data_IF_203763971677
#
_entry.id   IF_203763971677
#
_cell.length_a   1.000
_cell.length_b   1.000
_cell.length_c   1.000
_cell.angle_alpha   90.00
_cell.angle_beta   90.00
_cell.angle_gamma   90.00
#
_symmetry.space_group_name_H-M   'P 1'
#
loop_
_entity.id
_entity.type
_entity.pdbx_description
1 polymer ?
#
# COMPACT_ATOMS: atom_id res chain seq x y z
N UNK A 1 -7.19 10.70 -7.19
CA UNK A 1 -6.14 11.98 -7.27
C UNK A 1 -6.79 12.74 -8.68
N UNK A 2 -6.53 13.84 -8.23
CA UNK A 2 -6.35 14.43 -9.90
C UNK A 2 -5.86 14.37 -10.85
N UNK A 3 -6.77 14.43 -12.38
CA UNK A 3 -5.67 13.76 -13.36
C UNK A 3 -4.73 14.82 -13.61
N UNK A 4 -4.13 16.02 -13.38
CA UNK A 4 -3.13 16.71 -13.01
C UNK A 4 -2.31 16.28 -12.08
N UNK A 5 -2.67 15.69 -11.06
CA UNK A 5 -2.07 15.39 -10.28
C UNK A 5 -1.24 16.63 -9.01
N UNK A 6 -2.26 17.37 -9.02
CA UNK A 6 -2.36 18.80 -8.32
C UNK A 6 -2.22 18.56 -6.69
N UNK A 7 -1.13 19.05 -5.61
CA UNK A 7 -1.46 18.62 -4.69
C UNK A 7 -2.50 19.23 -3.89
N UNK A 8 -2.71 17.80 -2.99
CA UNK A 8 -4.40 18.14 -1.88
C UNK A 8 -5.46 17.75 -3.11
N UNK A 9 -5.42 17.76 -3.94
CA UNK A 9 -6.90 17.99 -4.97
C UNK A 9 -7.60 16.57 -5.00
N UNK A 10 -7.04 15.65 -4.43
CA UNK A 10 -7.81 14.11 -4.16
C UNK A 10 -8.35 13.88 -2.71
N UNK A 11 -8.87 13.13 -2.71
CA UNK A 11 -9.68 11.93 -1.11
C UNK A 11 -9.68 11.17 -1.19
N UNK A 12 -9.96 10.18 -0.34
CA UNK A 12 -10.20 9.17 0.21
C UNK A 12 -11.65 8.99 0.54
N UNK A 13 -12.07 7.94 -0.47
CA UNK A 13 -13.79 7.77 0.14
C UNK A 13 -13.91 6.17 0.19
N UNK A 14 -15.25 5.88 1.03
CA UNK A 14 -15.57 4.83 1.70
C UNK A 14 -16.83 5.01 0.86
N UNK A 15 -17.56 3.25 0.68
CA UNK A 15 -18.70 2.95 0.00
C UNK A 15 -19.32 1.99 0.85
N UNK A 16 -20.09 2.52 1.57
CA UNK A 16 -21.24 1.70 1.79
C UNK A 16 -21.94 0.57 1.44
N UNK A 17 -22.71 -0.48 2.24
CA UNK A 17 -23.27 -1.75 1.72
C UNK A 17 -24.27 -1.45 0.91
N UNK A 18 -24.95 0.02 1.18
CA UNK A 18 -26.35 0.20 0.89
C UNK A 18 -26.10 1.67 -0.12
N UNK A 19 -24.49 1.21 -1.01
CA UNK A 19 -24.00 2.38 -2.00
C UNK A 19 -23.52 3.59 -1.86
N UNK A 20 -23.87 3.86 -0.10
CA UNK A 20 -23.61 5.36 0.13
C UNK A 20 -22.46 5.67 -0.05
N UNK A 21 -22.13 6.68 -0.80
CA UNK A 21 -20.39 7.16 -0.54
C UNK A 21 -19.93 8.68 0.30
N UNK A 22 -19.02 8.21 1.10
CA UNK A 22 -18.86 9.29 2.06
C UNK A 22 -17.56 9.69 1.91
N UNK A 23 -16.64 10.80 1.94
CA UNK A 23 -15.57 11.42 1.84
C UNK A 23 -15.14 11.02 3.23
N UNK A 24 -13.64 10.15 3.62
CA UNK A 24 -13.25 10.48 4.81
C UNK A 24 -12.06 10.62 5.03
N UNK A 25 -11.07 11.07 4.14
CA UNK A 25 -10.03 11.99 3.97
C UNK A 25 -9.84 13.13 2.85
N UNK A 26 -9.40 14.14 3.07
CA UNK A 26 -9.16 15.28 2.05
C UNK A 26 -7.99 15.46 1.79
N UNK A 27 -7.56 16.19 0.94
CA UNK A 27 -6.05 17.11 0.69
C UNK A 27 -5.04 15.65 0.43
N UNK A 28 -5.75 14.69 0.06
CA UNK A 28 -4.61 14.23 -0.86
C UNK A 28 -3.63 14.45 -1.92
N UNK A 29 -3.42 13.48 -2.08
CA UNK A 29 -2.29 14.52 -3.48
C UNK A 29 -2.46 12.85 -4.41
N UNK A 30 -1.68 12.17 -4.43
CA UNK A 30 -1.90 10.52 -5.32
C UNK A 30 -2.21 9.47 -4.15
N UNK A 31 -3.84 9.29 -4.09
CA UNK A 31 -4.23 8.27 -3.10
C UNK A 31 -3.71 6.76 -3.73
N UNK A 32 -2.90 6.07 -2.49
CA UNK A 32 -2.74 5.11 -2.74
C UNK A 32 -2.74 4.24 -2.04
N UNK A 33 -1.88 2.89 -1.82
CA UNK A 33 -2.25 1.51 -0.46
C UNK A 33 -3.02 2.23 0.62
N UNK A 34 -3.79 1.69 1.00
CA UNK A 34 -4.70 1.30 2.19
C UNK A 34 -5.10 0.22 3.13
N UNK A 35 -4.81 -0.75 4.24
CA UNK A 35 -5.04 -1.34 4.80
C UNK A 35 -4.89 -1.64 5.88
N UNK A 36 -5.71 -2.57 7.10
CA UNK A 36 -5.69 -1.91 8.49
C UNK A 36 -4.65 -3.31 9.19
N UNK A 37 -5.01 -3.12 10.02
CA UNK A 37 -4.26 -3.80 11.69
C UNK A 37 -5.35 -5.00 11.69
N UNK A 38 -4.59 -6.70 11.93
CA UNK A 38 -5.33 -7.88 11.88
C UNK A 38 -6.69 -7.84 13.21
N UNK A 39 -6.64 -6.80 14.02
CA UNK A 39 -7.61 -6.25 14.86
C UNK A 39 -8.62 -5.05 14.26
N UNK A 40 -8.46 -4.97 13.53
CA UNK A 40 -9.49 -3.72 12.64
C UNK A 40 -9.16 -2.32 13.50
N UNK A 41 -8.05 -2.30 14.59
CA UNK A 41 -8.07 -0.74 14.91
C UNK A 41 -7.70 0.06 14.71
N UNK A 42 -6.63 -0.29 14.04
CA UNK A 42 -5.69 0.71 12.83
C UNK A 42 -5.88 0.38 11.57
N UNK A 43 -5.51 1.65 10.58
CA UNK A 43 -5.53 1.70 9.58
C UNK A 43 -4.02 2.32 8.98
N UNK A 44 -3.83 1.77 7.59
CA UNK A 44 -2.50 2.60 7.19
C UNK A 44 -2.61 2.89 5.65
N UNK A 45 -1.84 4.08 5.39
CA UNK A 45 -2.24 4.79 4.29
C UNK A 45 -1.07 5.18 4.21
N UNK A 46 -0.89 5.22 2.80
CA UNK A 46 0.02 6.49 2.02
C UNK A 46 -0.38 7.09 0.73
N UNK A 47 -0.17 8.34 0.99
CA UNK A 47 0.05 9.28 -0.15
C UNK A 47 1.30 9.26 -0.73
N UNK A 48 1.37 9.02 -1.93
CA UNK A 48 3.17 8.80 -2.28
C UNK A 48 3.57 9.92 -2.53
N UNK A 49 3.18 10.86 -2.80
CA UNK A 49 3.85 11.78 -2.83
C UNK A 49 4.62 12.98 -1.35
N UNK A 50 3.85 12.64 -0.62
CA UNK A 50 4.34 12.40 1.08
C UNK A 50 5.29 11.78 1.39
N UNK A 51 5.94 10.73 0.51
CA UNK A 51 7.06 9.93 0.98
C UNK A 51 6.89 8.70 2.48
N UNK A 52 5.72 9.04 3.05
CA UNK A 52 5.37 8.43 4.04
C UNK A 52 4.28 7.37 4.10
N UNK A 53 4.33 6.57 5.10
CA UNK A 53 2.89 5.52 5.68
C UNK A 53 2.59 6.40 6.89
N UNK A 54 0.84 6.69 6.98
CA UNK A 54 0.77 7.80 7.73
C UNK A 54 -0.57 6.24 8.59
N UNK A 55 -0.93 6.45 9.77
CA UNK A 55 -1.74 5.54 10.48
C UNK A 55 -2.86 6.22 11.15
N UNK A 56 -3.96 5.70 11.04
CA UNK A 56 -4.95 6.10 12.04
C UNK A 56 -5.37 5.06 12.67
N UNK A 57 -6.57 6.12 13.60
CA UNK A 57 -7.47 5.21 14.58
C UNK A 57 -8.27 4.61 13.75
N UNK A 58 -8.92 3.60 13.78
CA UNK A 58 -10.35 3.24 13.00
C UNK A 58 -11.18 3.08 13.75
N UNK A 59 -12.16 4.01 14.20
CA UNK A 59 -13.00 3.54 15.31
C UNK A 59 -14.22 3.42 14.70
N UNK A 60 -15.03 2.13 15.03
CA UNK A 60 -16.18 1.57 14.10
C UNK A 60 -17.72 2.67 14.05
N UNK A 61 -17.65 3.57 14.52
CA UNK A 61 -18.40 4.68 14.29
C UNK A 61 -18.16 6.13 13.74
N UNK A 62 -16.65 6.33 13.91
CA UNK A 62 -15.86 7.94 13.47
C UNK A 62 -15.41 7.69 12.28
N UNK A 63 -14.89 6.24 11.37
CA UNK A 63 -14.38 5.81 10.58
C UNK A 63 -13.21 6.01 11.10
N UNK A 64 -11.80 6.82 9.84
CA UNK A 64 -10.46 6.95 10.39
C UNK A 64 -10.33 8.45 11.31
N UNK A 65 -9.60 8.58 11.79
CA UNK A 65 -9.17 9.45 13.34
C UNK A 65 -7.84 9.63 13.47
N UNK A 66 -7.45 10.39 13.96
CA UNK A 66 -6.06 10.58 14.95
C UNK A 66 -4.73 10.17 13.95
N UNK A 67 -4.67 10.48 12.50
CA UNK A 67 -3.76 10.59 11.56
C UNK A 67 -2.23 10.69 11.92
N UNK A 68 -1.50 10.17 11.95
CA UNK A 68 -0.14 10.55 12.73
C UNK A 68 0.74 9.69 11.46
N UNK A 69 1.98 10.44 11.55
CA UNK A 69 3.23 8.90 10.72
C UNK A 69 3.21 8.42 11.14
N UNK A 70 3.39 6.94 10.70
CA UNK A 70 3.85 5.59 10.80
C UNK A 70 5.46 5.21 10.42
N UNK A 71 5.42 5.49 9.25
CA UNK A 71 7.36 5.61 8.82
C UNK A 71 7.42 6.11 7.56
N UNK A 72 8.58 6.45 7.67
CA UNK A 72 8.93 7.42 6.10
C UNK A 72 9.83 6.70 5.45
N UNK A 73 9.86 7.05 4.00
CA UNK A 73 10.55 6.44 3.09
C UNK A 73 11.99 7.77 2.63
N UNK A 74 12.55 7.20 1.99
CA UNK A 74 13.74 8.10 1.65
C UNK A 74 13.47 8.34 0.30
N UNK A 75 13.60 9.76 -0.37
CA UNK A 75 13.25 9.99 -1.71
C UNK A 75 14.13 8.96 -2.76
N UNK A 76 15.21 9.03 -2.09
CA UNK A 76 16.16 7.82 -2.80
C UNK A 76 15.80 6.48 -2.69
N UNK A 77 14.96 5.63 -1.73
CA UNK A 77 14.89 4.81 -2.55
C UNK A 77 13.54 4.30 -2.76
N UNK A 78 12.78 5.28 -3.89
CA UNK A 78 11.84 5.21 -4.48
C UNK A 78 10.61 5.99 -3.95
N UNK A 79 9.28 5.38 -4.27
CA UNK A 79 7.80 6.45 -4.03
C UNK A 79 7.07 5.31 -3.37
N UNK A 80 6.21 5.28 -2.02
CA UNK A 80 4.91 4.59 -1.96
C UNK A 80 4.20 4.16 -2.64
N UNK A 81 3.75 3.04 -3.30
CA UNK A 81 2.32 2.91 -3.57
C UNK A 81 1.70 2.20 -3.37
N UNK A 82 0.93 0.93 -3.51
CA UNK A 82 0.50 -0.02 -3.23
C UNK A 82 0.85 -0.76 -1.80
N UNK A 83 0.11 -1.12 -0.82
CA UNK A 83 0.38 -1.59 0.46
C UNK A 83 -0.68 -2.82 0.97
N UNK A 84 0.06 -3.73 1.84
CA UNK A 84 -0.62 -4.66 2.74
C UNK A 84 0.08 -5.10 3.89
N UNK A 85 -1.09 -5.53 4.92
CA UNK A 85 -0.97 -5.23 5.95
C UNK A 85 -1.16 -7.39 6.47
N UNK A 86 0.17 -8.20 7.03
CA UNK A 86 0.74 -9.38 7.36
C UNK A 86 -0.07 -10.10 8.55
N UNK A 87 -0.30 -11.16 8.62
CA UNK A 87 -1.32 -11.34 10.16
C UNK A 87 -0.45 -11.17 11.41
N UNK A 88 0.84 -10.71 10.90
CA UNK A 88 1.60 -10.40 12.35
C UNK A 88 1.13 -8.84 12.63
N UNK A 89 0.88 -7.76 12.01
CA UNK A 89 0.69 -6.52 11.35
C UNK A 89 1.85 -5.73 11.18
N UNK A 90 2.58 -6.34 10.13
CA UNK A 90 3.44 -5.70 9.81
C UNK A 90 3.14 -5.14 8.06
N UNK A 91 3.47 -3.97 8.30
CA UNK A 91 3.03 -3.16 6.88
C UNK A 91 3.86 -3.82 5.57
N UNK A 92 3.85 -4.14 4.57
CA UNK A 92 4.23 -4.35 3.54
C UNK A 92 4.08 -3.33 1.98
N UNK A 93 5.21 -2.43 1.88
CA UNK A 93 4.60 -1.51 0.99
C UNK A 93 5.76 -1.21 -0.15
N UNK A 94 5.35 -1.31 -1.39
CA UNK A 94 6.01 -1.36 -2.61
C UNK A 94 6.52 0.01 -2.92
N UNK A 95 7.63 -0.06 -3.51
CA UNK A 95 8.53 0.92 -3.98
C UNK A 95 8.39 1.21 -5.37
N UNK A 96 7.68 2.40 -5.58
CA UNK A 96 7.82 2.22 -7.28
C UNK A 96 9.09 3.82 -7.73
N UNK A 97 9.57 2.73 -8.30
CA UNK A 97 10.81 3.47 -9.34
C UNK A 97 12.03 2.99 -7.91
N UNK A 98 11.74 2.09 -7.31
CA UNK A 98 12.67 1.76 -6.12
C UNK A 98 13.37 0.17 -6.53
N UNK A 99 12.29 -0.45 -6.93
CA UNK A 99 12.40 -1.67 -7.19
C UNK A 99 12.81 -2.95 -6.31
N UNK A 100 11.91 -2.78 -5.26
CA UNK A 100 11.35 -3.03 -3.80
C UNK A 100 9.98 -3.45 -3.26
N UNK A 101 10.03 -4.19 -2.81
CA UNK A 101 8.89 -4.53 -1.36
C UNK A 101 9.55 -4.24 0.01
N UNK A 102 8.97 -3.31 0.75
CA UNK A 102 9.41 -3.34 2.42
C UNK A 102 8.49 -3.42 3.20
N UNK A 103 8.75 -3.94 4.17
CA UNK A 103 8.22 -4.66 5.77
C UNK A 103 8.58 -3.80 6.36
N UNK A 104 7.87 -2.71 7.00
CA UNK A 104 7.74 -2.10 8.36
C UNK A 104 6.95 -3.01 9.76
N UNK A 105 8.06 -3.29 11.07
CA UNK A 105 7.10 -3.89 11.91
C UNK A 105 5.86 -3.10 12.49
N UNK A 106 5.09 -3.28 13.47
CA UNK A 106 3.71 -2.88 13.89
C UNK A 106 4.37 -1.06 14.68
N UNK A 107 5.81 -1.16 14.92
CA UNK A 107 6.65 0.12 15.22
C UNK A 107 7.20 0.93 15.01
N UNK A 108 6.81 0.74 13.28
CA UNK A 108 7.60 1.40 11.89
C UNK A 108 8.96 1.22 11.54
N UNK A 109 9.61 0.09 12.15
CA UNK A 109 10.78 0.00 12.07
C UNK A 109 10.42 -0.89 10.81
N UNK A 110 11.79 -0.61 9.80
CA UNK A 110 11.89 -1.44 8.68
C UNK A 110 12.53 -2.72 8.94
N UNK A 111 12.11 -4.15 8.83
CA UNK A 111 12.50 -5.36 9.28
C UNK A 111 12.80 -6.32 7.93
N UNK A 112 11.94 -5.82 7.31
CA UNK A 112 12.40 -6.92 5.53
C UNK A 112 12.14 -6.15 4.58
N UNK A 113 13.40 -6.48 3.34
CA UNK A 113 13.48 -5.77 2.16
C UNK A 113 13.24 -7.27 1.22
N UNK A 114 12.25 -7.13 0.09
CA UNK A 114 12.11 -7.72 -0.88
C UNK A 114 12.40 -6.94 -2.23
N UNK A 115 13.94 -7.47 -2.58
CA UNK A 115 14.10 -6.93 -3.80
C UNK A 115 12.89 -7.17 -5.60
N UNK A 116 12.84 -6.39 -5.80
CA UNK A 116 12.54 -7.06 -7.21
C UNK A 116 13.32 -6.31 -8.52
N UNK A 117 13.37 -7.26 -9.56
CA UNK A 117 14.20 -6.85 -10.26
C UNK A 117 13.80 -5.92 -11.19
N UNK A 118 13.11 -5.13 -11.00
CA UNK A 118 12.81 -4.00 -12.04
C UNK A 118 12.44 -2.53 -11.28
N UNK A 119 12.48 -1.41 -11.59
CA UNK A 119 12.25 -0.30 -10.67
C UNK A 119 10.76 0.13 -10.33
N UNK A 120 9.91 -0.17 -11.43
CA UNK A 120 8.40 0.43 -11.25
C UNK A 120 7.63 -0.65 -10.14
N UNK A 121 7.98 -0.98 -9.62
CA UNK A 121 7.30 -1.75 -8.28
C UNK A 121 5.75 -0.80 -7.91
N UNK A 122 4.91 -1.54 -7.96
CA UNK A 122 3.42 -0.78 -7.57
C UNK A 122 2.80 -1.61 -6.70
N UNK A 123 2.45 -3.06 -6.29
CA UNK A 123 1.71 -3.00 -5.44
C UNK A 123 1.75 -4.45 -5.00
N UNK A 124 1.97 -4.86 -3.20
CA UNK A 124 2.15 -6.08 -3.53
C UNK A 124 0.72 -6.66 -2.41
N UNK A 125 0.75 -8.58 -2.48
CA UNK A 125 -0.50 -8.48 -1.78
C UNK A 125 -0.13 -10.34 -1.24
N UNK A 126 -0.37 -10.93 -0.10
CA UNK A 126 -0.35 -12.38 0.15
C UNK A 126 -1.46 -13.30 -0.84
N UNK A 127 -1.14 -14.16 -1.24
CA UNK A 127 -1.94 -15.16 -2.30
C UNK A 127 -1.30 -16.70 -1.76
N UNK A 128 -1.77 -17.53 -2.25
CA UNK A 128 -1.82 -18.63 -2.18
C UNK A 128 -2.41 -19.68 -1.31
N UNK A 129 -3.03 -20.57 -1.61
CA UNK A 129 -3.83 -21.74 -0.80
C UNK A 129 -3.23 -21.46 0.77
N UNK A 130 -2.30 -21.23 1.46
CA UNK A 130 -2.18 -20.67 2.90
C UNK A 130 -2.02 -19.10 3.39
N UNK A 131 -1.92 -18.58 2.46
CA UNK A 131 -1.58 -17.14 2.26
C UNK A 131 -0.33 -16.81 2.27
N UNK A 132 0.60 -17.58 2.30
CA UNK A 132 2.24 -17.42 2.42
C UNK A 132 2.82 -16.92 1.64
N UNK A 133 2.41 -16.55 -0.05
CA UNK A 133 3.02 -15.93 -1.09
C UNK A 133 2.82 -14.47 -1.29
N UNK A 134 3.79 -13.65 -1.20
CA UNK A 134 3.78 -12.54 -1.28
C UNK A 134 4.16 -12.75 -2.81
N UNK A 135 2.64 -11.97 -3.64
CA UNK A 135 2.66 -11.58 -4.97
C UNK A 135 2.81 -10.25 -5.56
N UNK A 136 3.54 -9.16 -6.25
CA UNK A 136 3.93 -8.44 -6.86
C UNK A 136 3.55 -7.94 -7.75
N UNK A 137 2.91 -6.78 -8.02
CA UNK A 137 2.61 -6.46 -9.43
C UNK A 137 3.55 -5.09 -9.56
N UNK A 138 4.03 -5.14 -11.22
CA UNK A 138 4.78 -4.15 -11.38
C UNK A 138 4.27 -3.01 -12.73
N UNK A 139 4.93 -2.22 -13.09
CA UNK A 139 4.84 -1.43 -14.03
C UNK A 139 5.41 -0.63 -15.23
N UNK A 140 4.92 -0.88 -16.48
CA UNK A 140 5.92 -0.69 -17.83
C UNK A 140 5.95 0.70 -18.47
N UNK A 141 4.55 1.81 -17.75
CA UNK A 141 4.51 2.93 -18.03
C UNK A 141 5.99 3.25 -18.27
N UNK A 142 5.48 4.29 -19.30
CA UNK A 142 6.58 5.23 -19.43
C UNK A 142 8.25 4.75 -19.90
N UNK A 143 8.53 2.90 -20.12
CA UNK A 143 9.25 2.69 -20.42
C UNK A 143 8.93 1.98 -22.34
N UNK A 144 10.00 2.24 -22.65
CA UNK A 144 10.01 1.09 -23.99
C UNK A 144 10.12 -0.27 -24.05
N UNK A 145 9.53 -1.15 -24.34
CA UNK A 145 9.63 -2.65 -24.56
C UNK A 145 10.65 -3.12 -24.18
N UNK A 146 11.75 -2.77 -24.91
CA UNK A 146 13.02 -3.58 -24.69
C UNK A 146 14.08 -3.20 -24.11
N UNK A 147 13.83 -2.11 -23.39
CA UNK A 147 14.67 -1.71 -21.95
C UNK A 147 14.88 -2.13 -21.01
N UNK A 148 14.00 -2.76 -20.78
CA UNK A 148 13.71 -3.93 -19.60
C UNK A 148 12.55 -4.43 -19.89
N UNK A 149 12.72 -5.73 -20.08
CA UNK A 149 12.11 -6.71 -20.42
C UNK A 149 11.26 -7.82 -19.36
N UNK A 150 11.49 -7.48 -18.08
CA UNK A 150 10.54 -7.58 -16.92
C UNK A 150 10.19 -6.60 -16.99
N UNK A 151 9.56 -5.42 -17.11
CA UNK A 151 8.66 -4.47 -16.60
C UNK A 151 7.69 -4.57 -16.75
N UNK A 152 6.56 -4.41 -16.11
CA UNK A 152 4.91 -5.00 -16.23
C UNK A 152 4.64 -6.24 -16.19
N UNK A 153 6.01 -7.14 -15.77
CA UNK A 153 5.06 -8.30 -14.65
C UNK A 153 5.21 -9.15 -13.76
N UNK A 154 4.35 -10.22 -13.57
CA UNK A 154 3.85 -10.29 -11.89
C UNK A 154 5.35 -11.16 -11.64
N UNK A 155 5.28 -10.65 -10.06
CA UNK A 155 6.77 -11.67 -9.14
C UNK A 155 5.78 -11.94 -7.94
N UNK A 156 6.38 -12.85 -7.58
CA UNK A 156 6.11 -13.60 -6.22
C UNK A 156 7.50 -14.47 -5.29
N UNK A 157 7.42 -14.01 -4.11
CA UNK A 157 8.16 -14.30 -3.34
C UNK A 157 7.86 -14.91 -2.07
N UNK A 158 8.46 -15.86 -1.21
CA UNK A 158 8.24 -16.60 0.14
C UNK A 158 8.90 -15.85 0.97
N UNK A 159 7.69 -14.85 2.31
CA UNK A 159 8.44 -14.34 3.08
C UNK A 159 8.87 -14.58 4.35
N UNK A 160 8.28 -15.64 4.21
CA UNK A 160 8.54 -16.25 6.28
C UNK A 160 7.47 -15.82 6.92
N UNK A 161 6.03 -15.27 6.16
CA UNK A 161 4.86 -14.99 7.38
C UNK A 161 3.81 -14.97 6.56
N UNK A 162 2.76 -14.87 6.74
CA UNK A 162 1.34 -14.84 6.15
C UNK A 162 0.33 -13.61 5.90
N UNK A 163 -0.47 -13.66 4.68
CA UNK A 163 -1.17 -12.35 5.09
C UNK A 163 -2.55 -12.79 5.53
N UNK A 164 -3.58 -11.69 5.90
CA UNK A 164 -4.53 -11.70 5.61
C UNK A 164 -5.62 -12.17 4.72
N UNK A 165 -6.50 -12.56 5.42
CA UNK A 165 -7.83 -13.22 4.29
C UNK A 165 -8.95 -11.83 3.79
N UNK A 166 -8.48 -11.79 2.77
CA UNK A 166 -9.78 -10.83 2.21
C UNK A 166 -10.45 -10.85 2.22
N UNK A 167 -11.06 -8.90 2.98
CA UNK A 167 -12.42 -8.39 3.57
C UNK A 167 -13.13 -8.05 2.44
N UNK A 168 -14.35 -9.09 1.86
CA UNK A 168 -15.24 -8.98 0.96
C UNK A 168 -15.67 -7.62 1.21
N UNK A 169 -16.50 -7.13 0.50
CA UNK A 169 -16.94 -6.02 -0.08
C UNK A 169 -18.75 -6.62 0.62
N UNK A 170 -19.52 -5.68 1.39
CA UNK A 170 -20.65 -6.21 1.97
C UNK A 170 -22.19 -5.99 1.67
N UNK A 171 -22.16 -5.51 0.24
CA UNK A 171 -23.25 -4.71 -0.38
C UNK A 171 -23.06 -5.27 -2.08
#
# INVERSE_FOLDING_TARGET
>A
MAYDRRPGAGSIHRLDPDGTVTTVVTDVTISNGLDWSPDGTLAYYNDTETYRVDVFDHHPRQGLVNRRPFASIDPSDGRPDGLTVDSEGGVWVALNRGGAVRRFAPDGKLDVVVEVPVPGTTACTFGGERLDELYITTSREGLDPDEQPLAGSLFRSMVGTTGQPVREFAG
#
